data_IF_380569014991
#
_entry.id   IF_380569014991
#
_cell.length_a   1.000
_cell.length_b   1.000
_cell.length_c   1.000
_cell.angle_alpha   90.00
_cell.angle_beta   90.00
_cell.angle_gamma   90.00
#
_symmetry.space_group_name_H-M   'P 1'
#
loop_
_entity.id
_entity.type
_entity.pdbx_description
1 polymer ?
#
# COMPACT_ATOMS: atom_id res chain seq x y z
N UNK A 1 2.30 -11.13 -37.37
CA UNK A 1 3.07 -11.73 -36.58
C UNK A 1 3.70 -11.31 -36.26
N UNK A 2 4.69 -10.04 -36.73
CA UNK A 2 5.25 -8.95 -35.89
C UNK A 2 4.52 -8.17 -34.74
N UNK A 3 3.50 -7.55 -35.00
CA UNK A 3 2.61 -6.72 -34.35
C UNK A 3 1.81 -7.62 -32.85
N UNK A 4 1.65 -8.79 -33.48
CA UNK A 4 1.22 -9.68 -31.56
C UNK A 4 2.68 -10.24 -31.01
N UNK A 5 3.67 -10.23 -31.47
CA UNK A 5 5.18 -10.64 -30.69
C UNK A 5 5.46 -9.08 -30.02
N UNK A 6 5.13 -7.78 -30.91
CA UNK A 6 5.24 -6.50 -29.79
C UNK A 6 4.33 -6.55 -29.21
N UNK A 7 3.12 -6.88 -29.18
CA UNK A 7 1.92 -6.63 -27.92
C UNK A 7 2.65 -7.63 -26.58
N UNK A 8 2.99 -8.80 -27.09
CA UNK A 8 2.99 -10.20 -25.94
C UNK A 8 4.29 -9.45 -25.49
N UNK A 9 5.27 -8.82 -26.06
CA UNK A 9 6.34 -8.60 -25.42
C UNK A 9 5.99 -7.09 -24.21
N UNK A 10 5.37 -6.34 -24.74
CA UNK A 10 4.75 -5.14 -23.83
C UNK A 10 4.47 -5.63 -23.09
N UNK A 11 3.52 -6.40 -22.86
CA UNK A 11 2.42 -7.05 -21.89
C UNK A 11 3.39 -7.96 -20.96
N UNK A 12 4.59 -8.34 -21.35
CA UNK A 12 5.80 -9.24 -20.79
C UNK A 12 6.38 -8.10 -19.48
N UNK A 13 6.89 -7.12 -20.54
CA UNK A 13 7.30 -5.87 -19.66
C UNK A 13 6.51 -5.37 -18.63
N UNK A 14 5.18 -4.79 -19.13
CA UNK A 14 4.45 -4.18 -17.99
C UNK A 14 4.11 -4.70 -16.80
N UNK A 15 3.67 -6.70 -17.16
CA UNK A 15 4.11 -7.47 -15.90
C UNK A 15 5.23 -7.31 -15.18
N UNK A 16 6.47 -7.60 -15.96
CA UNK A 16 8.17 -7.38 -14.67
C UNK A 16 7.94 -6.09 -14.20
N UNK A 17 7.54 -4.77 -14.65
CA UNK A 17 7.84 -3.77 -14.02
C UNK A 17 6.67 -3.26 -12.73
N UNK A 18 5.09 -4.02 -13.16
CA UNK A 18 4.23 -4.12 -11.90
C UNK A 18 4.92 -5.35 -10.84
N UNK A 19 5.43 -6.22 -11.27
CA UNK A 19 5.96 -7.21 -9.87
C UNK A 19 7.42 -6.48 -9.46
N UNK A 20 8.08 -5.69 -10.02
CA UNK A 20 9.22 -5.02 -9.83
C UNK A 20 8.66 -4.15 -8.03
N UNK A 21 7.81 -2.96 -8.99
CA UNK A 21 7.17 -2.03 -8.40
C UNK A 21 6.26 -2.43 -7.17
N UNK A 22 5.92 -3.62 -6.84
CA UNK A 22 5.29 -4.45 -5.63
C UNK A 22 6.49 -4.72 -4.72
N UNK A 23 7.69 -5.37 -5.10
CA UNK A 23 8.00 -5.37 -4.39
C UNK A 23 8.88 -4.31 -3.61
N UNK A 24 9.40 -3.33 -4.09
CA UNK A 24 9.70 -2.62 -3.92
C UNK A 24 9.06 -1.47 -2.65
N UNK A 25 7.76 -1.55 -3.31
CA UNK A 25 6.68 -1.28 -2.32
C UNK A 25 6.57 -1.65 -1.05
N UNK A 26 6.73 -2.92 -0.76
CA UNK A 26 6.73 -4.26 0.28
C UNK A 26 7.84 -3.35 1.31
N UNK A 27 8.92 -3.35 0.50
CA UNK A 27 10.53 -3.17 1.19
C UNK A 27 10.40 -1.85 1.93
N UNK A 28 10.06 -0.74 0.90
CA UNK A 28 9.56 0.78 1.59
C UNK A 28 8.40 1.45 2.60
N UNK A 29 7.71 0.07 2.94
CA UNK A 29 6.42 -0.44 4.00
C UNK A 29 6.98 -0.89 5.27
N UNK A 30 8.02 -2.10 4.91
CA UNK A 30 8.92 -2.50 5.81
C UNK A 30 9.52 -1.65 6.34
N UNK A 31 10.39 -0.60 5.91
CA UNK A 31 11.24 0.64 6.41
C UNK A 31 10.40 1.34 7.20
N UNK A 32 9.44 1.75 6.70
CA UNK A 32 8.12 2.64 7.05
C UNK A 32 8.01 2.31 8.58
N UNK A 33 7.13 0.97 8.78
CA UNK A 33 7.10 0.13 9.84
C UNK A 33 7.97 0.41 10.71
N UNK A 34 9.22 -0.24 10.75
CA UNK A 34 10.41 -0.15 11.50
C UNK A 34 10.29 1.15 12.28
N UNK A 35 10.37 2.42 11.36
CA UNK A 35 10.44 3.54 11.80
C UNK A 35 9.29 4.40 12.88
N UNK A 36 7.90 3.61 12.69
CA UNK A 36 6.69 4.01 13.25
C UNK A 36 7.18 3.49 14.78
N UNK A 37 7.36 1.83 14.86
CA UNK A 37 8.04 1.43 15.95
C UNK A 37 8.73 2.01 16.54
N UNK A 38 10.03 2.48 16.21
CA UNK A 38 10.95 3.11 16.92
C UNK A 38 10.42 4.61 17.71
N UNK A 39 9.99 5.07 17.09
CA UNK A 39 9.23 6.43 16.99
C UNK A 39 8.41 6.53 18.12
N UNK A 40 7.38 5.72 18.00
CA UNK A 40 6.54 5.40 19.10
C UNK A 40 7.54 4.71 20.35
N UNK A 41 8.44 3.97 20.59
CA UNK A 41 8.96 3.19 21.59
C UNK A 41 9.05 4.82 21.95
N UNK A 42 9.96 5.66 21.27
CA UNK A 42 10.60 6.95 22.10
C UNK A 42 9.47 7.96 22.69
N UNK A 43 7.94 8.03 21.42
CA UNK A 43 7.27 9.09 22.21
C UNK A 43 6.28 8.21 23.78
N UNK A 44 5.90 7.28 23.62
CA UNK A 44 5.51 6.41 24.96
C UNK A 44 6.73 6.61 26.42
N UNK A 45 7.60 6.33 25.62
CA UNK A 45 8.63 6.74 27.24
C UNK A 45 9.22 8.17 27.56
N UNK A 46 9.27 9.06 26.45
CA UNK A 46 8.95 10.43 27.20
C UNK A 46 7.63 11.50 27.18
N UNK A 47 6.54 11.17 26.99
CA UNK A 47 5.26 11.81 26.38
C UNK A 47 4.45 11.35 27.79
N UNK A 48 5.08 9.92 28.48
CA UNK A 48 4.13 9.26 29.59
C UNK A 48 2.79 8.75 29.16
N UNK A 49 2.28 9.12 27.52
CA UNK A 49 0.78 8.32 27.70
C UNK A 49 -0.62 10.09 27.39
N UNK A 50 0.14 11.02 27.41
CA UNK A 50 -0.56 12.44 27.60
C UNK A 50 -1.37 12.23 26.34
N UNK A 51 -1.56 12.09 25.37
CA UNK A 51 -2.57 11.98 24.38
C UNK A 51 -2.85 10.08 23.70
N UNK A 52 -3.64 9.14 24.59
CA UNK A 52 -4.16 8.12 24.37
C UNK A 52 -5.12 7.95 23.01
N UNK A 53 -6.00 8.82 22.52
CA UNK A 53 -6.34 8.78 20.89
C UNK A 53 -5.34 8.50 19.75
N UNK A 54 -3.81 9.44 20.11
CA UNK A 54 -3.22 9.28 19.13
C UNK A 54 -2.14 8.04 19.29
N UNK A 55 -2.10 7.17 20.53
CA UNK A 55 -1.38 5.61 20.73
C UNK A 55 -2.54 4.33 19.88
N UNK A 56 -4.09 4.47 20.20
CA UNK A 56 -4.69 3.71 19.59
C UNK A 56 -4.96 3.97 17.91
N UNK A 57 -4.64 5.52 17.52
CA UNK A 57 -5.11 5.19 15.69
C UNK A 57 -3.59 4.93 15.48
N UNK A 58 -2.68 4.95 16.10
CA UNK A 58 -0.84 4.53 15.69
C UNK A 58 -1.22 2.78 15.60
N UNK A 59 -1.70 2.09 16.59
CA UNK A 59 -1.78 0.53 16.91
C UNK A 59 -2.23 0.49 15.85
N UNK A 60 -3.91 0.98 15.82
CA UNK A 60 -5.30 0.19 14.75
C UNK A 60 -4.34 0.58 13.07
N UNK A 61 -3.74 1.72 12.97
CA UNK A 61 -3.33 1.84 11.36
C UNK A 61 -1.69 0.73 11.32
N UNK A 62 -0.65 0.42 12.73
CA UNK A 62 0.26 -0.61 12.28
C UNK A 62 -0.66 -1.92 12.02
N UNK A 63 -1.90 -2.34 12.56
CA UNK A 63 -2.15 -3.35 12.36
C UNK A 63 -2.97 -3.59 11.26
N UNK A 64 -3.58 -2.41 10.58
CA UNK A 64 -3.91 -2.67 9.30
C UNK A 64 -2.61 -2.08 8.13
N UNK A 65 -1.41 -1.87 8.27
CA UNK A 65 -0.12 -1.52 7.16
C UNK A 65 -0.02 -3.23 7.37
N UNK A 66 0.39 -3.43 8.44
CA UNK A 66 0.54 -5.41 8.35
C UNK A 66 0.23 -6.16 7.51
N UNK A 67 -1.28 -6.08 7.89
CA UNK A 67 -2.59 -7.15 6.87
C UNK A 67 -2.37 -6.59 5.43
N UNK A 68 -2.21 -4.79 5.33
CA UNK A 68 -1.82 -4.78 3.34
C UNK A 68 -0.69 -4.89 3.45
N UNK A 69 0.50 -5.41 4.24
CA UNK A 69 2.09 -5.90 3.67
C UNK A 69 1.59 -7.10 2.91
N UNK A 70 1.13 -7.83 4.24
CA UNK A 70 0.93 -9.44 3.81
C UNK A 70 -0.37 -9.57 2.81
N UNK A 71 -1.30 -9.04 2.45
CA UNK A 71 -1.92 -8.91 0.89
C UNK A 71 -1.33 -8.61 0.09
N UNK A 72 -0.25 -7.87 -0.11
CA UNK A 72 0.80 -7.13 -1.14
C UNK A 72 1.43 -8.42 -1.61
N UNK A 73 2.15 -8.85 -0.85
CA UNK A 73 2.71 -10.41 -0.65
C UNK A 73 1.85 -11.50 -1.51
N UNK A 74 0.58 -11.61 -1.18
CA UNK A 74 0.17 -13.05 -1.52
C UNK A 74 -0.60 -12.32 -3.04
N UNK A 75 -0.88 -11.18 -3.21
CA UNK A 75 -1.14 -10.86 -4.63
C UNK A 75 0.25 -11.20 -5.58
N UNK A 76 1.41 -10.93 -5.31
CA UNK A 76 2.58 -11.07 -6.35
C UNK A 76 2.40 -12.85 -6.14
N UNK A 77 2.84 -13.35 -4.71
CA UNK A 77 2.74 -14.80 -4.88
C UNK A 77 1.82 -15.83 -5.25
N UNK A 78 0.43 -15.68 -5.41
CA UNK A 78 -0.23 -16.15 -5.60
C UNK A 78 -1.03 -15.93 -6.93
N UNK A 79 -1.76 -16.77 -7.82
CA UNK A 79 -2.30 -16.56 -8.63
C UNK A 79 -3.31 -15.59 -8.61
N UNK A 80 -3.93 -15.11 -10.05
CA UNK A 80 -4.53 -13.51 -9.31
C UNK A 80 -6.16 -14.54 -9.02
N UNK A 81 -6.30 -14.16 -7.90
CA UNK A 81 -7.77 -14.40 -7.25
C UNK A 81 -8.51 -12.97 -7.31
N UNK A 82 -9.49 -12.57 -8.13
CA UNK A 82 -10.28 -11.58 -7.86
C UNK A 82 -11.09 -11.17 -6.31
N UNK A 83 -10.88 -11.87 -5.92
CA UNK A 83 -11.61 -11.63 -4.22
C UNK A 83 -9.83 -11.32 -3.29
N UNK A 84 -8.53 -11.15 -3.21
CA UNK A 84 -7.30 -11.16 -2.96
C UNK A 84 -7.16 -9.83 -3.58
N UNK A 85 -7.44 -9.58 -4.99
CA UNK A 85 -7.39 -8.35 -5.29
C UNK A 85 -8.33 -6.99 -4.53
N UNK A 86 -9.66 -7.51 -4.59
CA UNK A 86 -10.30 -6.34 -3.89
C UNK A 86 -10.12 -6.43 -2.48
N UNK A 87 -9.47 -7.37 -1.65
CA UNK A 87 -9.32 -7.31 -0.24
C UNK A 87 -7.94 -6.19 -0.08
N UNK A 88 -7.05 -6.51 -0.91
CA UNK A 88 -5.75 -5.86 -1.09
C UNK A 88 -6.17 -3.91 -1.30
N UNK A 89 -6.83 -3.93 -2.28
CA UNK A 89 -7.58 -2.69 -3.01
C UNK A 89 -8.11 -2.12 -1.17
N UNK A 90 -9.84 -2.76 -0.96
CA UNK A 90 -9.95 -2.07 0.42
C UNK A 90 -9.13 -1.81 1.69
N UNK A 91 -8.22 -2.75 1.83
CA UNK A 91 -6.71 -2.54 3.18
C UNK A 91 -6.21 -1.43 2.43
N UNK A 92 -5.80 -1.29 1.58
CA UNK A 92 -5.27 -0.32 1.12
C UNK A 92 -5.57 0.82 0.98
N UNK A 93 -6.88 1.13 0.61
CA UNK A 93 -7.11 2.72 0.99
C UNK A 93 -7.58 2.71 2.35
N UNK A 94 -8.24 1.65 3.18
CA UNK A 94 -8.46 2.17 5.05
C UNK A 94 -7.29 2.16 5.61
N UNK A 95 -5.93 1.96 5.26
CA UNK A 95 -4.51 1.80 5.36
C UNK A 95 -4.23 3.67 4.97
N UNK A 96 -4.45 3.68 4.01
CA UNK A 96 -4.64 5.43 3.38
C UNK A 96 -5.16 6.41 4.13
N UNK A 97 -6.79 5.88 4.61
CA UNK A 97 -7.45 7.06 5.22
C UNK A 97 -6.67 7.02 6.63
N UNK A 98 -6.44 5.96 7.42
CA UNK A 98 -5.74 6.24 8.61
C UNK A 98 -4.53 6.69 8.77
N UNK A 99 -3.61 6.15 7.70
CA UNK A 99 -2.37 7.11 8.02
C UNK A 99 -2.23 8.67 7.58
N UNK A 100 -3.47 8.97 6.72
CA UNK A 100 -3.35 10.62 6.59
C UNK A 100 -3.95 11.01 7.80
N UNK A 101 -5.08 10.51 8.19
CA UNK A 101 -5.27 11.11 9.38
C UNK A 101 -4.03 11.69 10.59
N UNK A 102 -3.13 10.16 10.61
CA UNK A 102 -2.27 9.98 11.87
C UNK A 102 -1.03 11.13 11.50
N UNK A 103 -0.81 11.15 10.02
CA UNK A 103 -0.07 12.22 9.83
C UNK A 103 -0.78 13.71 10.26
N UNK A 104 -1.79 13.98 9.55
CA UNK A 104 -2.11 15.15 9.88
C UNK A 104 -2.25 15.41 11.42
N UNK A 105 -3.00 15.05 12.80
CA UNK A 105 -2.46 14.67 14.01
C UNK A 105 -1.02 15.58 14.22
N UNK A 106 -0.33 14.50 13.54
CA UNK A 106 1.19 14.59 14.09
C UNK A 106 1.59 15.75 13.70
N UNK A 107 1.64 16.16 12.35
CA UNK A 107 1.89 17.49 11.89
C UNK A 107 1.45 18.67 12.74
N UNK A 108 0.34 18.90 13.29
CA UNK A 108 0.04 19.66 14.15
C UNK A 108 1.30 20.03 15.52
N UNK A 109 1.76 18.46 15.67
CA UNK A 109 2.73 18.72 16.63
C UNK A 109 3.97 18.86 16.41
N UNK A 110 4.19 18.79 15.19
CA UNK A 110 5.24 19.18 13.98
C UNK A 110 5.18 21.07 13.96
N UNK A 111 4.34 21.38 13.71
CA UNK A 111 4.30 22.53 13.60
C UNK A 111 4.13 23.45 15.03
N UNK A 112 3.77 22.99 16.14
CA UNK A 112 4.02 23.48 17.68
C UNK A 112 5.33 23.32 18.43
N UNK A 113 6.03 22.81 17.51
CA UNK A 113 7.59 22.28 17.47
C UNK A 113 8.16 23.36 16.77
N UNK A 114 7.66 23.37 16.11
CA UNK A 114 8.60 24.36 14.94
C UNK A 114 8.77 25.76 15.45
N UNK A 115 7.32 26.01 16.38
CA UNK A 115 7.12 27.57 16.73
C UNK A 115 7.61 27.36 17.98
N UNK A 116 8.22 26.26 18.71
CA UNK A 116 9.02 26.70 19.91
C UNK A 116 7.20 26.39 20.96
N UNK A 117 6.82 26.48 21.12
CA UNK A 117 4.85 26.36 21.55
C UNK A 117 4.86 24.69 21.69
N UNK A 118 5.50 23.89 21.56
CA UNK A 118 5.71 22.57 22.50
C UNK A 118 5.07 22.26 24.04
N UNK A 119 4.73 21.21 23.99
CA UNK A 119 4.50 21.43 25.58
C UNK A 119 5.11 20.67 26.31
N UNK A 120 5.90 20.51 27.46
CA UNK A 120 6.91 20.38 28.17
C UNK A 120 7.15 18.76 28.46
N UNK A 121 8.09 18.26 27.52
CA UNK A 121 9.07 17.09 27.07
C UNK A 121 8.05 16.21 26.00
N UNK A 122 7.52 17.12 25.17
CA UNK A 122 7.18 17.06 23.56
C UNK A 122 8.78 16.45 22.83
N UNK A 123 8.69 15.12 22.38
CA UNK A 123 9.67 14.38 21.86
C UNK A 123 9.68 15.09 20.37
N UNK A 124 9.80 16.31 19.68
CA UNK A 124 9.59 17.17 18.53
C UNK A 124 10.77 16.48 17.36
N UNK A 125 11.92 15.77 17.65
CA UNK A 125 12.63 14.69 16.64
C UNK A 125 11.46 13.73 16.52
N UNK A 126 11.10 13.16 17.49
CA UNK A 126 10.23 11.90 17.06
C UNK A 126 9.20 11.78 16.36
N UNK A 127 8.59 13.26 16.35
CA UNK A 127 7.53 12.93 15.47
C UNK A 127 7.28 13.44 14.00
N UNK A 128 9.05 14.40 13.80
CA UNK A 128 8.98 14.38 12.41
C UNK A 128 9.77 12.84 11.97
N UNK A 129 10.28 12.28 12.17
CA UNK A 129 10.36 10.83 12.12
C UNK A 129 9.65 10.26 11.89
N UNK A 130 8.46 10.03 12.68
CA UNK A 130 7.27 9.66 12.73
C UNK A 130 6.45 10.06 11.16
N UNK A 131 6.48 11.51 11.25
CA UNK A 131 5.89 11.76 10.14
C UNK A 131 6.00 11.66 8.64
N UNK A 132 7.38 11.18 8.12
CA UNK A 132 8.00 10.98 7.29
C UNK A 132 8.01 9.50 6.82
N UNK A 133 7.61 8.84 8.05
CA UNK A 133 6.96 7.17 7.88
C UNK A 133 5.73 7.28 7.25
N UNK A 134 4.87 8.25 8.14
CA UNK A 134 3.57 8.42 7.85
C UNK A 134 3.57 8.61 6.06
N UNK A 135 4.39 9.48 5.46
CA UNK A 135 4.12 9.98 4.38
C UNK A 135 5.20 8.85 2.80
N UNK A 136 5.70 8.01 4.25
CA UNK A 136 6.61 6.81 3.18
C UNK A 136 4.94 5.63 2.76
N UNK A 137 4.33 5.35 4.07
CA UNK A 137 3.40 4.78 3.77
C UNK A 137 2.31 5.48 2.97
N UNK A 138 1.71 6.69 2.89
CA UNK A 138 0.69 7.29 1.98
C UNK A 138 1.12 7.34 0.33
N UNK A 139 2.44 7.27 0.05
CA UNK A 139 2.99 7.51 -1.23
C UNK A 139 2.92 5.52 -1.81
N UNK A 140 3.30 4.62 -0.92
CA UNK A 140 3.23 3.38 -1.24
C UNK A 140 1.54 2.73 -1.20
N UNK A 141 1.10 3.20 -0.35
CA UNK A 141 -0.63 3.33 -0.66
C UNK A 141 -1.15 3.31 -1.99
N UNK A 142 -0.82 4.61 -1.81
CA UNK A 142 -1.17 5.58 -3.42
C UNK A 142 -1.13 4.85 -4.46
N UNK A 143 0.52 4.18 -4.65
CA UNK A 143 1.05 3.25 -5.93
C UNK A 143 0.36 1.93 -5.80
N UNK A 144 0.50 1.34 -4.55
CA UNK A 144 -0.40 -0.25 -4.68
C UNK A 144 -1.79 0.02 -4.69
N UNK A 145 -2.34 0.78 -4.30
CA UNK A 145 -3.76 0.82 -5.14
C UNK A 145 -3.93 0.77 -6.33
N UNK A 146 -3.16 2.13 -7.37
CA UNK A 146 -2.90 2.34 -8.65
C UNK A 146 -2.87 0.27 -8.92
N UNK A 147 -1.51 -0.18 -8.83
CA UNK A 147 -1.29 -1.55 -8.97
C UNK A 147 -2.22 -2.36 -9.41
N UNK A 148 -3.08 -2.10 -7.69
CA UNK A 148 -3.98 -3.39 -8.01
C UNK A 148 -5.40 -3.10 -8.60
N UNK A 149 -5.56 -1.41 -8.86
CA UNK A 149 -6.62 -1.28 -9.79
C UNK A 149 -6.27 -1.51 -11.13
N UNK A 150 -5.13 -1.57 -11.66
CA UNK A 150 -4.54 -1.99 -13.20
C UNK A 150 -4.48 -3.60 -13.03
N UNK A 151 -4.31 -4.38 -11.86
CA UNK A 151 -4.30 -6.15 -12.02
C UNK A 151 -5.79 -6.35 -12.21
N UNK A 152 -6.95 -5.80 -11.64
CA UNK A 152 -8.01 -6.30 -11.76
C UNK A 152 -9.05 -5.60 -12.80
N UNK A 153 -8.40 -4.40 -13.56
CA UNK A 153 -9.05 -4.14 -15.24
C UNK A 153 -8.70 -5.23 -15.85
N UNK A 154 -7.14 -5.88 -16.13
CA UNK A 154 -6.47 -6.82 -16.50
C UNK A 154 -7.05 -8.22 -16.45
N UNK A 155 -7.65 -8.23 -15.40
CA UNK A 155 -7.98 -9.22 -15.29
C UNK A 155 -9.63 -9.55 -15.63
N UNK A 156 -10.35 -8.69 -15.41
CA UNK A 156 -11.64 -8.48 -16.04
C UNK A 156 -11.60 -8.46 -17.36
N UNK A 157 -10.58 -7.71 -18.36
CA UNK A 157 -10.89 -7.53 -19.43
C UNK A 157 -10.15 -9.24 -20.15
N UNK A 158 -9.03 -9.77 -19.75
CA UNK A 158 -9.23 -11.12 -20.00
C UNK A 158 -10.34 -12.17 -19.61
N UNK A 159 -11.21 -11.95 -18.66
CA UNK A 159 -12.37 -12.52 -18.39
C UNK A 159 -13.30 -12.53 -19.35
N UNK A 160 -13.84 -11.33 -19.78
CA UNK A 160 -14.39 -10.77 -20.87
C UNK A 160 -14.08 -11.68 -22.24
N UNK A 161 -12.72 -11.34 -22.67
CA UNK A 161 -12.45 -12.06 -23.69
C UNK A 161 -12.42 -13.45 -23.82
N UNK A 162 -11.85 -14.07 -22.59
CA UNK A 162 -11.91 -15.76 -22.90
C UNK A 162 -13.53 -16.23 -22.66
N UNK A 163 -14.74 -14.72 -22.24
CA UNK A 163 -16.13 -15.48 -21.52
C UNK A 163 -16.72 -15.28 -23.63
N UNK A 164 -16.06 -14.70 -24.26
CA UNK A 164 -16.27 -14.09 -25.62
C UNK A 164 -15.81 -15.04 -26.74
N UNK A 165 -14.51 -14.98 -26.17
CA UNK A 165 -13.61 -16.79 -26.67
C UNK A 165 -14.33 -18.49 -26.36
N UNK A 166 -14.60 -18.27 -25.21
CA UNK A 166 -15.49 -19.38 -25.00
C UNK A 166 -17.10 -19.52 -25.98
N UNK A 167 -17.98 -18.33 -25.98
CA UNK A 167 -18.94 -18.38 -26.88
C UNK A 167 -18.57 -18.54 -28.26
N UNK A 168 -17.63 -17.85 -28.94
CA UNK A 168 -16.93 -18.19 -30.35
C UNK A 168 -16.46 -19.46 -31.07
N UNK A 169 -15.56 -19.98 -29.52
CA UNK A 169 -15.18 -21.65 -29.59
C UNK A 169 -16.00 -22.10 -29.61
N UNK A 170 -17.44 -22.29 -29.36
CA UNK A 170 -18.60 -23.24 -29.82
C UNK A 170 -18.17 -23.41 -31.39
N UNK A 171 -17.63 -23.20 -31.89
CA UNK A 171 -17.14 -23.06 -33.11
C UNK A 171 -15.81 -23.50 -33.96
N UNK A 172 -15.20 -23.78 -32.54
CA UNK A 172 -13.58 -24.13 -32.62
C UNK A 172 -12.28 -23.40 -32.89
N UNK A 173 -11.82 -23.17 -32.09
CA UNK A 173 -9.89 -23.36 -32.19
C UNK A 173 -9.77 -22.92 -31.34
N UNK A 174 -8.74 -23.85 -30.66
CA UNK A 174 -7.44 -23.49 -29.53
C UNK A 174 -7.01 -22.81 -28.83
N UNK A 175 -7.59 -22.70 -27.68
CA UNK A 175 -6.46 -22.49 -26.69
C UNK A 175 -5.03 -22.06 -26.15
N UNK A 176 -4.06 -20.87 -26.75
CA UNK A 176 -3.07 -20.23 -26.69
C UNK A 176 -2.66 -20.25 -25.23
N UNK A 177 -1.79 -20.85 -24.76
CA UNK A 177 -1.06 -20.83 -23.29
C UNK A 177 -0.75 -19.43 -22.73
#
# INVERSE_FOLDING_TARGET
MQAVLAQIHKANVKALVLSRMGITMVVLDGVAMLMLIVTWAVSVKKEQGGVMARYAAGIIGFILLAITMLLSVLVQRLQPRLAILYAHQVMTVLTLILSSLSMGMNDVVVDLCNRGKQVERTQCGSHIAETIAEVIVILTMVIGYGSSQQRIVTFIDKGILDGIKGRSNAGGMTQLP
#
